data_IF_526274985156
#
_entry.id   IF_526274985156
#
_cell.length_a   1.000
_cell.length_b   1.000
_cell.length_c   1.000
_cell.angle_alpha   90.00
_cell.angle_beta   90.00
_cell.angle_gamma   90.00
#
_symmetry.space_group_name_H-M   'P 1'
#
loop_
_entity.id
_entity.type
_entity.pdbx_description
1 polymer ?
#
# COMPACT_ATOMS: atom_id res chain seq x y z
N UNK A 1 20.48 -2.61 -5.29
CA UNK A 1 18.50 -2.66 -4.25
C UNK A 1 18.86 -3.47 -3.26
N UNK A 2 18.90 -3.46 -1.89
CA UNK A 2 18.51 -4.61 -1.06
C UNK A 2 17.53 -5.49 -1.56
N UNK A 3 18.36 -7.00 -1.38
CA UNK A 3 17.31 -7.98 -1.66
C UNK A 3 16.65 -8.99 -0.44
N UNK A 4 17.72 -8.93 0.69
CA UNK A 4 17.32 -9.12 2.12
C UNK A 4 16.60 -8.34 2.86
N UNK A 5 15.22 -9.54 3.58
CA UNK A 5 14.51 -8.61 4.46
C UNK A 5 15.45 -7.97 5.92
N UNK A 6 15.48 -6.47 6.15
CA UNK A 6 15.94 -6.47 7.49
C UNK A 6 15.31 -6.08 8.78
N UNK A 7 15.57 -6.68 10.07
CA UNK A 7 15.00 -6.97 11.05
C UNK A 7 15.54 -5.24 11.96
N UNK A 8 14.54 -4.28 12.12
CA UNK A 8 14.50 -3.72 13.30
C UNK A 8 13.17 -3.24 14.49
N UNK A 9 13.97 -3.16 15.70
CA UNK A 9 12.87 -2.72 16.49
C UNK A 9 12.40 -1.72 16.38
N UNK A 10 10.80 -1.13 15.82
CA UNK A 10 10.34 -0.07 15.79
C UNK A 10 8.85 -0.27 16.79
N UNK A 11 8.97 0.65 17.70
CA UNK A 11 7.97 1.43 18.66
C UNK A 11 7.72 -0.01 19.35
N UNK A 12 8.91 -0.67 19.51
CA UNK A 12 9.34 -1.83 20.79
C UNK A 12 8.68 -2.83 20.54
N UNK A 13 8.30 -3.24 19.08
CA UNK A 13 8.20 -4.34 18.15
C UNK A 13 8.88 -4.94 17.15
N UNK A 14 9.56 -6.03 17.02
CA UNK A 14 10.26 -6.37 15.61
C UNK A 14 9.50 -5.90 14.63
N UNK A 15 10.49 -5.75 13.44
CA UNK A 15 9.87 -4.85 12.30
C UNK A 15 10.66 -5.41 11.37
N UNK A 16 10.03 -6.08 10.22
CA UNK A 16 10.71 -6.56 8.95
C UNK A 16 10.46 -6.11 8.05
N UNK A 17 10.93 -5.27 7.20
CA UNK A 17 11.33 -4.78 6.34
C UNK A 17 11.86 -4.71 4.98
N UNK A 18 10.91 -5.62 4.26
CA UNK A 18 10.65 -6.51 3.42
C UNK A 18 11.14 -5.06 1.71
N UNK A 19 11.68 -5.74 1.10
CA UNK A 19 12.71 -5.54 -0.24
C UNK A 19 11.57 -5.21 -1.24
N UNK A 20 11.32 -3.93 -1.48
CA UNK A 20 10.23 -4.32 -2.90
C UNK A 20 11.38 -3.66 -4.23
N UNK A 21 11.65 -4.41 -5.38
CA UNK A 21 12.10 -4.05 -6.80
C UNK A 21 11.18 -2.66 -6.59
N UNK A 22 12.20 -1.40 -6.77
CA UNK A 22 10.94 -0.07 -6.76
C UNK A 22 11.80 0.86 -8.11
N UNK A 23 11.13 1.34 -9.26
CA UNK A 23 9.57 1.38 -9.37
C UNK A 23 9.42 0.14 -9.60
N UNK A 24 8.19 -0.93 -8.87
CA UNK A 24 8.13 -2.29 -9.45
C UNK A 24 6.80 -1.55 -10.60
N UNK A 25 6.86 -2.86 -11.80
CA UNK A 25 5.64 -2.50 -12.82
C UNK A 25 4.34 -2.96 -12.36
N UNK A 26 3.66 -1.84 -12.72
CA UNK A 26 2.00 -2.59 -12.62
C UNK A 26 1.46 -2.72 -13.65
N UNK A 27 0.17 -3.82 -13.63
CA UNK A 27 -0.28 -3.64 -14.71
C UNK A 27 -1.85 -2.25 -14.72
N UNK A 28 -1.87 -1.75 -15.93
CA UNK A 28 -2.67 -0.99 -16.25
C UNK A 28 -4.08 -0.95 -15.76
N UNK A 29 -4.64 -2.16 -16.06
CA UNK A 29 -5.64 -2.96 -15.64
C UNK A 29 -6.21 -3.03 -14.27
N UNK A 30 -5.34 -2.96 -13.16
CA UNK A 30 -5.60 -2.89 -11.87
C UNK A 30 -5.93 -1.67 -11.31
N UNK A 31 -5.98 -0.67 -12.10
CA UNK A 31 -6.81 0.24 -12.10
C UNK A 31 -8.40 0.35 -11.86
N UNK A 32 -8.59 -0.15 -12.85
CA UNK A 32 -10.38 -0.86 -13.04
C UNK A 32 -10.79 -1.80 -12.56
N UNK A 33 -9.89 -2.50 -10.92
CA UNK A 33 -10.42 -3.29 -9.70
C UNK A 33 -11.36 -2.54 -8.46
N UNK A 34 -12.18 -1.85 -9.05
CA UNK A 34 -12.53 -1.31 -8.35
C UNK A 34 -14.25 -2.23 -7.39
N UNK A 35 -14.46 -2.24 -6.60
CA UNK A 35 -15.84 -3.33 -5.51
C UNK A 35 -16.26 -2.36 -4.14
N UNK A 36 -17.64 -2.28 -4.06
CA UNK A 36 -18.00 -2.18 -2.95
C UNK A 36 -18.44 -2.74 -1.81
N UNK A 37 -17.91 -2.78 -0.71
CA UNK A 37 -17.75 -4.22 -0.11
C UNK A 37 -19.05 -5.04 0.54
N UNK A 38 -19.78 -3.89 0.57
CA UNK A 38 -21.55 -4.28 0.79
C UNK A 38 -22.33 -3.37 0.23
N UNK A 39 -23.48 -3.64 0.19
CA UNK A 39 -24.83 -3.30 -0.64
C UNK A 39 -24.71 -1.32 -0.32
N UNK A 40 -24.30 -0.81 0.99
CA UNK A 40 -24.12 0.30 1.45
C UNK A 40 -22.89 0.80 1.73
N UNK A 41 -21.40 -0.37 1.27
CA UNK A 41 -20.42 -0.27 1.98
C UNK A 41 -19.61 1.06 1.15
N UNK A 42 -18.42 1.26 1.41
CA UNK A 42 -17.59 2.32 1.26
C UNK A 42 -17.40 1.58 -0.43
N UNK A 43 -16.68 2.39 -1.69
CA UNK A 43 -16.04 1.67 -2.73
C UNK A 43 -14.68 1.90 -2.70
N UNK A 44 -14.14 0.83 -2.33
CA UNK A 44 -13.08 0.60 -2.68
C UNK A 44 -12.33 -0.01 -4.00
N UNK A 45 -10.80 1.22 -3.98
CA UNK A 45 -10.00 0.89 -5.74
C UNK A 45 -8.85 0.50 -4.79
N UNK A 46 -7.87 -0.30 -5.69
CA UNK A 46 -6.71 -0.90 -5.57
C UNK A 46 -6.46 -1.27 -4.33
N UNK A 47 -7.41 -2.00 -3.77
CA UNK A 47 -7.41 -3.00 -2.91
C UNK A 47 -6.97 -4.58 -3.15
N UNK A 48 -5.87 -5.14 -2.64
CA UNK A 48 -5.29 -6.64 -2.49
C UNK A 48 -6.45 -7.33 -2.60
N UNK A 49 -6.89 -7.22 -2.01
CA UNK A 49 -8.67 -8.17 -1.32
C UNK A 49 -9.43 -8.15 -2.70
N UNK A 50 -9.13 -7.18 -3.96
CA UNK A 50 -9.92 -7.75 -5.18
C UNK A 50 -9.27 -9.05 -5.74
N UNK A 51 -8.08 -9.38 -5.94
CA UNK A 51 -7.20 -10.26 -6.54
C UNK A 51 -7.45 -11.40 -5.87
N UNK A 52 -7.06 -11.12 -4.17
CA UNK A 52 -8.00 -12.68 -3.21
C UNK A 52 -8.93 -12.82 -3.44
N UNK A 53 -10.13 -12.31 -3.05
CA UNK A 53 -11.20 -12.84 -3.06
C UNK A 53 -12.72 -12.60 -4.03
N UNK A 54 -12.43 -11.62 -5.15
CA UNK A 54 -12.99 -11.43 -6.24
C UNK A 54 -13.00 -12.13 -6.99
N UNK A 55 -11.55 -11.35 -7.94
CA UNK A 55 -11.31 -11.94 -8.89
C UNK A 55 -9.52 -12.30 -9.10
N UNK A 56 -9.33 -13.71 -9.16
CA UNK A 56 -7.88 -14.18 -9.04
C UNK A 56 -6.89 -13.85 -9.96
N UNK A 57 -7.60 -13.23 -11.26
CA UNK A 57 -6.87 -13.13 -12.29
C UNK A 57 -6.23 -11.38 -11.67
N UNK A 58 -6.69 -10.92 -11.11
CA UNK A 58 -5.85 -9.68 -10.41
C UNK A 58 -4.68 -9.82 -9.02
N UNK A 59 -4.75 -11.22 -8.85
CA UNK A 59 -3.81 -11.48 -7.95
C UNK A 59 -2.39 -11.16 -8.18
N UNK A 60 -2.19 -10.52 -9.45
CA UNK A 60 -0.71 -10.03 -9.82
C UNK A 60 -0.50 -8.60 -9.86
N UNK A 61 -1.98 -7.70 -9.24
CA UNK A 61 -1.98 -6.26 -9.19
C UNK A 61 -0.68 -6.07 -8.04
N UNK A 62 -0.84 -7.00 -6.87
CA UNK A 62 0.25 -6.47 -5.54
C UNK A 62 1.43 -7.37 -5.58
N UNK A 63 2.65 -7.07 -5.63
CA UNK A 63 3.48 -8.19 -4.99
C UNK A 63 3.17 -8.56 -3.33
N UNK A 64 3.24 -9.70 -3.31
CA UNK A 64 3.76 -10.39 -1.90
C UNK A 64 4.08 -9.42 -0.89
N UNK A 65 5.08 -8.75 -0.54
CA UNK A 65 5.53 -7.95 0.25
C UNK A 65 4.27 -6.62 0.59
N UNK A 66 3.58 -6.18 -0.74
CA UNK A 66 2.61 -5.20 -0.69
C UNK A 66 1.32 -6.17 0.23
N UNK A 67 0.62 -7.16 -0.17
CA UNK A 67 -0.18 -7.43 0.30
C UNK A 67 0.33 -8.12 2.07
N UNK A 68 0.91 -8.56 1.94
CA UNK A 68 1.94 -8.88 3.30
C UNK A 68 1.88 -7.78 4.19
N UNK A 69 2.17 -6.70 3.86
CA UNK A 69 2.04 -5.50 4.64
C UNK A 69 0.90 -4.83 4.94
N UNK A 70 -0.03 -5.01 4.10
CA UNK A 70 -1.39 -4.31 3.86
C UNK A 70 -2.49 -5.39 5.24
N UNK A 71 -1.95 -6.64 4.91
CA UNK A 71 -3.10 -7.57 5.44
C UNK A 71 -2.67 -7.99 7.16
N UNK A 72 -1.04 -7.78 7.46
CA UNK A 72 -0.62 -7.79 8.74
C UNK A 72 -1.67 -7.81 10.20
N UNK A 73 -1.53 -8.28 10.95
CA UNK A 73 -2.35 -7.99 12.36
C UNK A 73 -1.81 -7.35 13.17
N UNK A 74 -2.51 -6.90 13.97
CA UNK A 74 -1.92 -6.18 15.26
C UNK A 74 -1.61 -7.29 16.40
N UNK A 75 -2.01 -8.24 16.38
CA UNK A 75 -1.56 -9.36 17.01
C UNK A 75 -0.71 -10.38 16.78
N UNK A 76 0.20 -9.81 15.60
CA UNK A 76 1.16 -10.79 15.00
C UNK A 76 2.62 -10.31 15.95
N UNK A 77 3.44 -11.29 16.13
CA UNK A 77 4.44 -10.50 16.94
C UNK A 77 5.60 -9.64 16.12
N UNK A 78 5.41 -10.18 15.23
CA UNK A 78 6.66 -9.31 13.90
C UNK A 78 5.53 -8.44 13.23
N UNK A 79 6.59 -6.82 13.25
CA UNK A 79 5.59 -6.04 12.19
C UNK A 79 5.82 -6.35 10.40
N UNK A 80 5.14 -6.16 9.72
CA UNK A 80 5.84 -5.72 8.55
C UNK A 80 5.56 -4.43 7.77
N UNK A 81 6.33 -3.80 7.10
CA UNK A 81 7.35 -3.09 6.65
C UNK A 81 7.65 -2.95 5.26
N UNK A 82 7.73 -1.99 4.36
CA UNK A 82 8.21 -1.97 3.02
C UNK A 82 9.63 -1.13 2.93
N UNK A 83 10.49 -1.56 2.61
CA UNK A 83 11.87 -1.08 2.38
C UNK A 83 13.39 -1.95 2.83
N UNK A 84 14.50 -1.57 2.95
CA UNK A 84 14.77 -0.28 3.47
C UNK A 84 14.88 0.81 2.51
N UNK A 85 15.18 0.29 1.28
CA UNK A 85 15.01 1.34 -0.04
C UNK A 85 13.29 1.14 -0.67
N UNK A 86 12.90 1.99 -0.79
CA UNK A 86 11.63 2.58 -1.58
C UNK A 86 11.62 3.65 -2.29
N UNK A 87 10.68 3.04 -3.44
CA UNK A 87 10.47 4.43 -4.46
C UNK A 87 8.63 3.90 -4.72
N UNK A 88 7.61 5.16 -5.36
CA UNK A 88 6.16 4.70 -5.43
C UNK A 88 6.47 3.37 -6.33
N UNK A 89 5.10 2.53 -6.27
CA UNK A 89 5.33 1.46 -7.55
C UNK A 89 4.68 2.84 -8.78
N UNK A 90 4.68 2.19 -9.89
CA UNK A 90 4.64 2.68 -11.17
C UNK A 90 3.27 4.22 -11.49
N UNK A 91 2.16 3.25 -10.89
CA UNK A 91 1.21 3.71 -11.21
C UNK A 91 0.58 4.90 -9.46
N UNK A 92 1.57 4.97 -8.91
CA UNK A 92 1.59 5.82 -8.08
C UNK A 92 2.57 6.95 -7.61
N UNK A 93 2.31 8.12 -7.11
CA UNK A 93 2.89 8.99 -6.91
C UNK A 93 2.89 8.85 -5.17
N UNK A 94 4.09 9.93 -4.90
CA UNK A 94 5.24 10.17 -3.63
C UNK A 94 3.61 11.66 -3.24
N UNK A 95 2.70 10.88 -2.31
CA UNK A 95 1.88 11.67 -1.82
C UNK A 95 2.48 12.75 -0.72
N UNK A 96 3.13 12.12 -0.34
CA UNK A 96 3.89 12.83 1.11
C UNK A 96 5.05 11.91 1.43
N UNK A 97 5.92 12.47 2.24
CA UNK A 97 7.71 11.77 2.78
C UNK A 97 7.50 12.61 4.15
N UNK A 98 7.76 12.22 5.19
CA UNK A 98 8.17 12.39 6.55
C UNK A 98 9.17 12.18 7.00
N UNK A 99 9.97 12.73 7.54
CA UNK A 99 11.09 12.82 8.30
C UNK A 99 11.41 11.96 9.81
N UNK A 100 11.48 10.75 9.93
CA UNK A 100 11.12 9.90 11.22
C UNK A 100 12.70 10.23 11.96
N UNK A 101 12.93 10.07 13.10
CA UNK A 101 14.29 9.94 13.91
C UNK A 101 15.04 9.75 13.28
N UNK A 102 16.51 9.66 13.33
CA UNK A 102 17.30 8.76 12.97
C UNK A 102 17.83 9.17 11.05
N UNK A 103 16.89 9.85 10.46
CA UNK A 103 17.00 10.22 9.45
C UNK A 103 16.30 9.33 8.58
N UNK A 104 16.08 8.34 8.83
CA UNK A 104 14.17 7.38 8.08
C UNK A 104 13.37 7.96 7.12
N UNK A 105 13.68 8.37 6.23
CA UNK A 105 12.27 8.97 5.41
C UNK A 105 11.02 7.85 5.31
N UNK A 106 9.76 8.37 5.53
CA UNK A 106 8.33 7.61 5.53
C UNK A 106 8.17 8.05 4.49
N UNK A 107 7.97 7.43 3.43
CA UNK A 107 7.13 7.82 2.05
C UNK A 107 5.90 7.22 1.70
N UNK A 108 4.89 7.94 1.73
CA UNK A 108 3.43 7.78 1.30
C UNK A 108 3.13 7.79 0.08
N UNK A 109 2.34 6.14 -0.58
CA UNK A 109 2.53 6.79 -2.29
C UNK A 109 0.43 6.55 -2.00
N UNK A 110 0.25 7.17 -2.95
CA UNK A 110 -1.28 7.42 -3.16
C UNK A 110 -1.35 6.69 -5.22
N UNK A 111 -2.17 6.32 -5.39
CA UNK A 111 -2.62 5.94 -6.77
C UNK A 111 -2.70 7.67 -7.12
N UNK A 112 -1.97 7.85 -9.08
CA UNK A 112 -1.71 8.56 -9.02
C UNK A 112 -2.84 9.35 -9.60
N UNK A 113 -3.97 9.01 -9.60
CA UNK A 113 -5.21 10.06 -9.79
C UNK A 113 -6.11 10.27 -8.73
N UNK A 114 -5.78 9.56 -7.56
CA UNK A 114 -6.17 9.78 -6.18
C UNK A 114 -5.57 11.24 -5.46
N UNK A 115 -6.13 11.89 -4.82
CA UNK A 115 -5.63 13.03 -3.97
C UNK A 115 -5.38 11.92 -2.68
N UNK A 116 -4.35 12.77 -1.97
CA UNK A 116 -3.83 12.55 -0.47
C UNK A 116 -4.65 13.24 0.10
N UNK A 117 -5.57 12.32 1.43
CA UNK A 117 -6.23 12.75 2.57
C UNK A 117 -5.77 13.10 3.86
N UNK A 118 -5.39 11.58 4.44
CA UNK A 118 -4.30 11.82 5.79
C UNK A 118 -3.61 10.58 5.79
N UNK A 119 -2.18 11.08 6.50
CA UNK A 119 -1.28 10.40 6.45
C UNK A 119 -1.94 9.10 7.89
N UNK A 120 -1.57 8.04 7.56
CA UNK A 120 -1.78 6.72 8.67
C UNK A 120 -0.74 6.04 8.57
N UNK A 121 0.83 6.50 9.52
CA UNK A 121 2.08 5.62 9.54
C UNK A 121 1.36 4.69 10.07
N UNK A 122 0.92 4.11 10.68
CA UNK A 122 0.32 2.74 11.20
C UNK A 122 -0.70 1.87 10.55
N UNK A 123 -0.92 0.55 10.49
CA UNK A 123 -1.43 0.00 9.41
C UNK A 123 -3.00 0.47 9.73
N UNK A 124 -3.56 0.75 8.67
CA UNK A 124 -4.93 1.44 8.34
C UNK A 124 -6.08 0.27 8.65
N UNK A 125 -7.03 0.49 9.55
CA UNK A 125 -7.58 -0.55 9.52
C UNK A 125 -9.11 -0.22 8.35
N UNK A 126 -8.93 1.08 7.50
CA UNK A 126 -9.59 1.53 6.21
C UNK A 126 -8.92 2.25 5.57
N UNK A 127 -8.79 1.63 4.13
CA UNK A 127 -7.61 2.81 2.89
C UNK A 127 -8.13 4.12 2.93
N UNK A 128 -8.28 5.26 4.27
CA UNK A 128 -8.23 6.00 4.52
C UNK A 128 -7.60 7.38 3.94
N UNK A 129 -5.89 6.39 3.62
CA UNK A 129 -5.30 7.78 2.99
C UNK A 129 -5.27 8.23 1.52
N UNK A 130 -5.51 7.98 1.25
CA UNK A 130 -6.03 8.44 -0.49
C UNK A 130 -7.67 7.87 -0.87
N UNK A 131 -7.83 9.25 -1.89
CA UNK A 131 -9.38 9.43 -2.56
C UNK A 131 -9.49 9.98 -3.22
N UNK A 132 -10.54 9.79 -4.58
CA UNK A 132 -11.09 10.45 -5.64
C UNK A 132 -12.77 10.61 -5.17
N UNK A 133 -12.97 11.81 -6.51
CA UNK A 133 -14.78 11.82 -5.71
C UNK A 133 -15.15 11.89 -7.28
N UNK A 134 -16.49 11.06 -6.90
CA UNK A 134 -17.27 11.29 -8.50
C UNK A 134 -18.59 12.25 -8.19
N UNK A 135 -18.53 12.59 -9.13
CA UNK A 135 -19.49 14.36 -8.85
C UNK A 135 -20.44 13.66 -9.59
N UNK A 136 -21.72 14.59 -9.37
CA UNK A 136 -23.01 14.11 -9.65
C UNK A 136 -22.65 14.08 -11.49
N UNK A 137 -23.74 13.18 -11.96
CA UNK A 137 -23.74 12.94 -13.56
C UNK A 137 -22.19 12.19 -14.05
N UNK A 138 -21.37 11.89 -13.22
CA UNK A 138 -20.48 10.54 -14.20
C UNK A 138 -20.96 9.82 -13.30
N UNK A 139 -20.22 8.79 -14.33
CA UNK A 139 -20.65 7.00 -14.01
C UNK A 139 -19.26 6.59 -13.53
N UNK A 140 -19.96 5.17 -12.81
CA UNK A 140 -18.81 4.76 -11.67
C UNK A 140 -19.08 3.57 -12.45
N UNK A 141 -18.10 2.33 -12.63
CA UNK A 141 -18.22 1.34 -12.52
C UNK A 141 -17.35 0.71 -11.55
N UNK A 142 -17.97 -0.51 -10.99
CA UNK A 142 -17.40 -1.27 -9.87
C UNK A 142 -18.19 -2.97 -9.33
N UNK A 143 -17.49 -3.36 -8.67
CA UNK A 143 -18.02 -4.82 -7.84
C UNK A 143 -18.95 -4.57 -6.98
N UNK A 144 -20.10 -5.06 -7.31
CA UNK A 144 -21.02 -4.88 -5.84
C UNK A 144 -20.35 -6.33 -5.18
N UNK A 145 -20.39 -6.16 -3.98
CA UNK A 145 -20.22 -7.52 -3.11
C UNK A 145 -21.88 -7.64 -2.44
N UNK A 146 -22.44 -8.53 -2.30
CA UNK A 146 -23.80 -8.56 -1.40
C UNK A 146 -23.44 -9.84 -0.44
N UNK A 147 -23.81 -9.73 0.84
CA UNK A 147 -23.40 -10.60 1.88
C UNK A 147 -24.68 -11.41 2.13
N UNK A 148 -24.31 -12.84 1.50
CA UNK A 148 -25.41 -13.62 1.72
C UNK A 148 -25.31 -14.47 2.57
N UNK A 149 -26.16 -15.69 3.41
CA UNK A 149 -25.96 -16.46 4.22
C UNK A 149 -24.86 -17.74 3.31
N UNK A 150 -24.78 -17.90 1.90
CA UNK A 150 -24.10 -18.58 1.69
C UNK A 150 -22.71 -17.84 1.42
N UNK A 151 -22.38 -16.96 1.70
CA UNK A 151 -20.96 -16.26 1.53
C UNK A 151 -21.69 -14.70 0.30
N UNK A 152 -20.96 -13.97 0.16
CA UNK A 152 -20.21 -13.19 -0.74
C UNK A 152 -20.75 -13.49 -2.25
N UNK A 153 -21.83 -12.64 -3.06
CA UNK A 153 -21.89 -12.81 -3.94
C UNK A 153 -21.36 -11.43 -5.16
N UNK A 154 -20.65 -11.38 -5.78
CA UNK A 154 -20.04 -10.19 -6.77
C UNK A 154 -20.52 -10.32 -8.11
N UNK A 155 -21.17 -9.11 -8.07
CA UNK A 155 -21.78 -8.34 -9.63
C UNK A 155 -21.25 -6.86 -9.82
N UNK A 156 -20.72 -7.02 -11.10
CA UNK A 156 -20.33 -5.80 -12.02
C UNK A 156 -22.01 -5.27 -12.45
N UNK A 157 -21.63 -4.14 -11.30
CA UNK A 157 -22.77 -3.01 -11.35
C UNK A 157 -22.33 -1.69 -12.02
N UNK A 158 -22.63 -0.84 -13.01
CA UNK A 158 -22.62 0.37 -13.27
C UNK A 158 -23.71 1.91 -12.73
N UNK A 159 -22.99 2.56 -12.45
CA UNK A 159 -24.40 3.68 -11.88
C UNK A 159 -24.25 4.94 -12.25
N UNK A 160 -24.73 6.03 -12.27
CA UNK A 160 -24.45 7.42 -12.40
C UNK A 160 -24.54 7.92 -10.93
N UNK A 161 -24.02 9.15 -10.27
CA UNK A 161 -23.88 9.36 -9.49
C UNK A 161 -24.93 10.24 -9.52
N UNK A 162 -25.80 10.64 -8.49
CA UNK A 162 -27.24 11.01 -8.54
C UNK A 162 -26.92 12.84 -7.99
N UNK A 163 -26.81 12.44 -6.85
CA UNK A 163 -27.04 14.34 -5.96
C UNK A 163 -25.86 14.42 -5.02
N UNK A 164 -25.63 13.29 -4.17
CA UNK A 164 -24.09 13.55 -3.51
C UNK A 164 -23.04 12.97 -4.14
N UNK A 165 -21.68 13.86 -3.91
CA UNK A 165 -20.80 12.96 -4.14
C UNK A 165 -20.49 11.82 -3.71
N UNK A 166 -19.66 11.23 -4.49
CA UNK A 166 -19.49 9.56 -4.32
C UNK A 166 -17.44 9.43 -3.66
N UNK A 167 -17.23 9.16 -2.59
CA UNK A 167 -15.86 8.97 -2.43
C UNK A 167 -15.65 7.54 -2.90
N UNK A 168 -14.75 7.34 -3.19
CA UNK A 168 -13.95 6.05 -3.83
C UNK A 168 -12.36 6.14 -2.84
N UNK A 169 -12.20 5.46 -2.13
CA UNK A 169 -11.08 5.07 -1.52
C UNK A 169 -9.69 4.35 -1.63
N UNK A 170 -8.92 4.55 -1.64
CA UNK A 170 -7.79 3.65 -2.22
C UNK A 170 -6.66 2.91 -1.59
N UNK A 171 -6.13 2.15 -1.71
CA UNK A 171 -4.97 1.77 -0.60
C UNK A 171 -3.90 1.81 -0.89
N UNK A 172 -3.38 2.82 -0.10
CA UNK A 172 -2.26 3.05 0.40
C UNK A 172 -0.63 2.26 -0.21
N UNK A 173 0.03 2.74 -1.13
CA UNK A 173 1.36 2.15 -0.46
C UNK A 173 2.55 2.74 0.19
N UNK A 174 2.69 2.40 1.42
CA UNK A 174 4.04 3.53 1.90
C UNK A 174 5.27 2.48 2.59
N UNK A 175 6.21 2.90 2.25
CA UNK A 175 7.44 2.44 2.78
C UNK A 175 8.63 3.59 3.07
N UNK A 176 10.00 2.60 3.72
CA UNK A 176 10.42 3.37 4.56
C UNK A 176 12.29 3.49 3.30
N UNK A 177 12.91 4.59 3.26
CA UNK A 177 14.05 5.10 2.78
C UNK A 177 14.56 4.90 4.62
N UNK A 178 15.61 4.12 4.88
CA UNK A 178 16.69 4.03 5.34
C UNK A 178 17.74 5.05 5.27
N UNK A 179 18.59 6.03 5.86
CA UNK A 179 19.84 6.67 5.25
C UNK A 179 21.34 5.43 5.44
N UNK A 180 21.80 5.77 4.35
CA UNK A 180 22.97 4.78 4.04
C UNK A 180 23.78 4.56 5.43
N UNK A 181 24.14 3.83 5.71
CA UNK A 181 25.24 3.56 7.09
C UNK A 181 25.99 4.15 6.69
N UNK A 182 27.00 5.31 7.51
CA UNK A 182 28.20 5.75 6.96
C UNK A 182 29.32 4.90 7.57
N UNK A 183 29.19 4.18 6.99
CA UNK A 183 30.89 2.77 7.12
C UNK A 183 31.87 3.48 7.03
N UNK A 184 32.00 3.99 8.52
CA UNK A 184 33.78 4.70 8.83
C UNK A 184 34.54 3.55 8.63
N UNK A 185 35.08 3.57 7.34
CA UNK A 185 36.44 2.80 7.34
C UNK A 185 37.41 2.48 8.07
N UNK A 186 36.99 1.62 9.23
CA UNK A 186 38.22 0.90 9.79
C UNK A 186 38.88 0.59 8.71
N UNK A 187 39.91 1.57 8.15
CA UNK A 187 41.21 1.26 7.43
C UNK A 187 42.13 0.73 8.61
N UNK A 188 41.85 -0.94 8.43
CA UNK A 188 43.15 -1.26 8.79
C UNK A 188 44.63 -1.39 8.88
N UNK A 189 45.31 -0.56 9.88
CA UNK A 189 46.21 0.13 9.92
C UNK A 189 47.19 -1.50 9.60
N UNK A 190 47.66 -1.84 8.44
CA UNK A 190 49.11 -2.54 7.75
C UNK A 190 49.90 -2.48 9.56
N UNK A 191 50.64 -3.44 9.90
CA UNK A 191 51.52 -3.54 10.70
C UNK A 191 52.84 -3.62 9.86
N UNK A 192 53.50 -2.53 10.30
CA UNK A 192 54.60 -2.66 10.06
C UNK A 192 55.42 -3.69 10.45
N UNK A 193 55.86 -4.68 9.28
CA UNK A 193 57.05 -5.50 10.06
C UNK A 193 58.51 -4.49 10.03
N UNK A 194 59.01 -5.07 11.07
CA UNK A 194 60.10 -4.92 11.60
C UNK A 194 61.52 -5.99 11.05
#
# INVERSE_FOLDING_TARGET
MATTPTVVTANGRPTVYSPLPTPWPMKSDCASRTYRQSDEGPILAWDPYFGMNIDSGAATCFPEAVTSWWFQTVSQATSIALGPTFECPQLYTAAQTLLEAGGVQHVFCCPSDYSFNVPQPNRPVFPSQCLSMATPGQTITYVSLTIGTNGAIAKRTTSVVNSAEVTIWAVPVNGYNFPASSTSRYQALRPRNK
#
